data_IF_952612866380
#
_entry.id   IF_952612866380
#
_cell.length_a   1.000
_cell.length_b   1.000
_cell.length_c   1.000
_cell.angle_alpha   90.00
_cell.angle_beta   90.00
_cell.angle_gamma   90.00
#
_symmetry.space_group_name_H-M   'P 1'
#
loop_
_entity.id
_entity.type
_entity.pdbx_description
1 polymer ?
#
# COMPACT_ATOMS: atom_id res chain seq x y z
N UNK A 1 -1.87 11.08 -12.29
CA UNK A 1 -1.72 9.83 -12.04
C UNK A 1 -3.02 9.17 -11.62
N UNK A 2 -2.71 7.97 -12.38
CA UNK A 2 -3.90 7.00 -12.09
C UNK A 2 -3.87 6.52 -10.61
N UNK A 3 -5.19 6.45 -9.99
CA UNK A 3 -5.57 6.58 -8.53
C UNK A 3 -6.17 5.22 -8.44
N UNK A 4 -6.32 5.00 -7.00
CA UNK A 4 -7.33 3.74 -6.97
C UNK A 4 -8.04 3.91 -5.64
N UNK A 5 -9.30 3.49 -5.72
CA UNK A 5 -10.24 3.24 -4.17
C UNK A 5 -10.31 1.86 -3.59
N UNK A 6 -9.32 2.16 -2.30
CA UNK A 6 -9.33 0.96 -1.75
C UNK A 6 -10.62 0.37 -0.54
N UNK A 7 -10.95 -0.52 -1.15
CA UNK A 7 -12.17 -1.50 -0.43
C UNK A 7 -11.77 -3.01 1.06
N UNK A 8 -12.72 -3.37 0.97
CA UNK A 8 -12.66 -4.07 2.04
C UNK A 8 -11.90 -5.47 1.52
N UNK A 9 -11.70 -5.54 0.42
CA UNK A 9 -11.50 -7.08 0.06
C UNK A 9 -9.99 -6.54 -1.00
N UNK A 10 -9.61 -5.23 -0.90
CA UNK A 10 -8.21 -5.16 -1.31
C UNK A 10 -6.71 -5.54 -0.12
N UNK A 11 -5.62 -6.40 -0.85
CA UNK A 11 -4.89 -6.54 -0.38
C UNK A 11 -3.11 -5.96 -0.81
N UNK A 12 -2.10 -5.89 -0.03
CA UNK A 12 -1.50 -6.27 -0.84
C UNK A 12 0.13 -7.07 -0.68
N UNK A 13 0.38 -8.10 -1.16
CA UNK A 13 1.18 -9.25 -0.28
C UNK A 13 2.22 -8.99 -0.42
N UNK A 14 3.06 -9.32 0.67
CA UNK A 14 4.33 -9.11 0.96
C UNK A 14 5.13 -10.42 1.69
N UNK A 15 4.07 -11.91 1.93
CA UNK A 15 4.79 -12.98 1.55
C UNK A 15 5.46 -13.38 0.67
N UNK A 16 7.06 -13.75 0.94
CA UNK A 16 7.69 -13.90 -0.26
C UNK A 16 7.83 -15.64 -0.72
N UNK A 17 6.73 -16.28 -0.18
CA UNK A 17 6.76 -17.89 -0.76
C UNK A 17 5.24 -17.36 -1.99
N UNK A 18 4.56 -16.78 -1.67
CA UNK A 18 3.98 -16.14 -2.55
C UNK A 18 3.81 -16.29 -3.74
N UNK A 19 3.47 -16.86 -4.78
CA UNK A 19 3.35 -16.52 -6.75
C UNK A 19 2.74 -14.94 -6.66
N UNK A 20 2.21 -14.36 -5.76
CA UNK A 20 1.78 -12.74 -5.53
C UNK A 20 2.48 -12.14 -4.90
N UNK A 21 3.90 -12.52 -4.18
CA UNK A 21 4.65 -11.47 -3.97
C UNK A 21 4.95 -10.02 -4.51
N UNK A 22 4.66 -9.38 -3.32
CA UNK A 22 5.11 -7.71 -3.69
C UNK A 22 3.86 -7.40 -4.85
N UNK A 23 2.42 -7.81 -4.66
CA UNK A 23 1.50 -6.99 -5.60
C UNK A 23 0.13 -7.15 -4.78
N UNK A 24 -0.40 -5.58 -5.45
CA UNK A 24 -1.89 -5.83 -4.91
C UNK A 24 -2.21 -7.01 -5.58
N UNK A 25 -3.73 -7.22 -4.25
CA UNK A 25 -4.62 -8.39 -5.34
C UNK A 25 -5.90 -8.20 -4.33
N UNK A 26 -7.15 -8.18 -5.50
CA UNK A 26 -8.34 -7.89 -4.86
C UNK A 26 -9.44 -8.80 -4.38
N UNK A 27 -10.02 -9.59 -3.57
CA UNK A 27 -10.48 -10.70 -3.24
C UNK A 27 -11.69 -10.97 -4.32
N UNK A 28 -11.91 -11.72 -5.19
CA UNK A 28 -13.27 -11.85 -5.94
C UNK A 28 -14.59 -12.33 -4.87
N UNK A 29 -15.69 -11.02 -5.09
CA UNK A 29 -16.52 -11.13 -4.39
C UNK A 29 -16.94 -12.93 -3.94
N UNK A 30 -17.03 -13.50 -4.77
CA UNK A 30 -17.45 -14.99 -4.75
C UNK A 30 -16.30 -15.86 -3.85
N UNK A 31 -15.27 -15.53 -3.08
CA UNK A 31 -14.69 -15.82 -2.41
C UNK A 31 -14.98 -15.72 -0.95
N UNK A 32 -14.26 -16.22 -0.13
CA UNK A 32 -14.28 -15.86 1.27
C UNK A 32 -13.94 -14.65 1.79
N UNK A 33 -13.77 -13.71 2.32
CA UNK A 33 -13.03 -12.85 2.71
C UNK A 33 -11.98 -12.66 4.09
N UNK A 34 -11.41 -13.98 3.47
CA UNK A 34 -10.26 -14.93 4.69
C UNK A 34 -9.13 -14.60 4.03
N UNK A 35 -8.64 -13.65 4.22
CA UNK A 35 -6.99 -13.76 2.94
C UNK A 35 -6.26 -14.73 3.66
N UNK A 36 -5.91 -15.33 4.93
CA UNK A 36 -5.14 -16.22 5.78
C UNK A 36 -5.72 -17.28 4.97
N UNK A 37 -6.62 -17.64 4.29
CA UNK A 37 -6.73 -18.88 3.53
C UNK A 37 -6.05 -19.11 2.16
N UNK A 38 -5.69 -18.16 1.82
CA UNK A 38 -5.08 -17.10 0.25
C UNK A 38 -3.82 -16.90 0.65
N UNK A 39 -2.93 -16.20 1.60
CA UNK A 39 -1.82 -15.96 2.08
C UNK A 39 -1.28 -15.93 2.98
N UNK A 40 -0.34 -16.50 3.22
CA UNK A 40 0.67 -16.42 4.84
C UNK A 40 0.91 -14.73 5.38
N UNK A 41 1.40 -14.21 4.54
CA UNK A 41 1.49 -12.53 4.51
C UNK A 41 0.55 -11.84 4.22
N UNK A 42 0.17 -10.16 4.42
CA UNK A 42 -0.32 -10.06 3.37
C UNK A 42 -0.41 -8.16 4.64
N UNK A 43 -0.55 -7.29 3.66
CA UNK A 43 -1.38 -6.07 4.54
C UNK A 43 -2.32 -5.54 3.93
N UNK A 44 -3.31 -5.46 4.84
CA UNK A 44 -4.91 -4.84 4.92
C UNK A 44 -4.96 -3.89 3.96
N UNK A 45 -5.39 -3.50 2.88
CA UNK A 45 -5.29 -2.05 2.14
C UNK A 45 -6.08 -1.43 3.05
N UNK A 46 -7.34 -1.45 3.21
CA UNK A 46 -8.62 -1.04 4.17
C UNK A 46 -8.29 -1.58 5.38
N UNK A 47 -7.62 -0.27 6.48
CA UNK A 47 -7.46 -0.71 7.79
C UNK A 47 -8.15 0.33 8.88
N UNK A 48 -8.47 -0.25 10.15
CA UNK A 48 -9.46 0.46 10.79
C UNK A 48 -8.86 1.70 12.12
N UNK A 49 -7.52 1.67 11.55
CA UNK A 49 -6.25 2.48 11.93
C UNK A 49 -6.40 3.72 10.62
N UNK A 50 -6.63 3.52 10.02
CA UNK A 50 -6.72 4.68 8.79
C UNK A 50 -5.65 5.24 8.36
N UNK A 51 -4.37 4.62 8.55
CA UNK A 51 -2.86 4.99 8.26
C UNK A 51 -3.17 5.04 6.82
N UNK A 52 -3.64 3.77 5.85
CA UNK A 52 -4.32 4.21 4.06
C UNK A 52 -4.80 4.51 3.97
N UNK A 53 -5.89 5.55 4.60
CA UNK A 53 -7.00 6.41 3.99
C UNK A 53 -6.40 7.42 3.10
N UNK A 54 -4.82 7.85 3.24
CA UNK A 54 -4.16 8.31 1.84
C UNK A 54 -2.92 7.85 1.95
N UNK A 55 -2.12 7.54 0.65
CA UNK A 55 -0.90 6.92 0.18
C UNK A 55 -0.33 7.13 -1.21
N UNK A 56 0.45 6.57 -1.17
CA UNK A 56 0.97 6.13 -2.24
C UNK A 56 1.63 5.26 -2.33
N UNK A 57 2.03 3.57 -3.67
CA UNK A 57 2.36 2.95 -3.19
C UNK A 57 4.13 3.32 -4.12
N UNK A 58 5.13 2.88 -3.59
CA UNK A 58 6.23 3.41 -3.71
C UNK A 58 7.12 2.09 -4.69
N UNK A 59 7.33 2.35 -6.06
CA UNK A 59 7.91 1.20 -7.07
C UNK A 59 9.10 0.66 -6.57
N UNK A 60 9.01 0.47 -5.18
CA UNK A 60 10.43 -0.48 -4.94
C UNK A 60 10.00 -2.23 -5.36
N UNK A 61 10.73 -2.62 -5.91
CA UNK A 61 11.01 -3.72 -6.51
C UNK A 61 9.78 -4.45 -7.04
N UNK A 62 8.95 -3.79 -8.01
CA UNK A 62 7.85 -3.79 -8.18
C UNK A 62 8.04 -4.79 -9.48
N UNK A 63 9.07 -3.70 -10.74
CA UNK A 63 9.40 -4.29 -11.62
C UNK A 63 10.77 -4.39 -12.31
N UNK A 64 11.45 -5.43 -12.50
CA UNK A 64 10.82 -7.06 -12.14
C UNK A 64 11.28 -7.12 -10.37
N UNK A 65 10.06 -8.27 -10.31
CA UNK A 65 9.75 -8.64 -8.73
C UNK A 65 10.69 -9.46 -8.73
N UNK A 66 11.98 -9.19 -7.33
CA UNK A 66 13.11 -10.25 -7.03
C UNK A 66 12.35 -10.54 -5.88
N UNK A 67 12.19 -11.74 -5.71
CA UNK A 67 11.57 -12.07 -4.25
C UNK A 67 12.70 -11.99 -3.20
N UNK A 68 12.70 -11.72 -2.16
CA UNK A 68 13.35 -11.94 -0.63
C UNK A 68 14.06 -10.09 -1.01
N UNK A 69 14.00 -9.17 -2.02
CA UNK A 69 14.18 -7.50 -1.95
C UNK A 69 13.60 -6.23 -1.15
N UNK A 70 12.38 -7.08 -0.25
CA UNK A 70 11.94 -6.67 0.39
C UNK A 70 10.50 -6.01 -0.39
N UNK A 71 9.18 -5.82 -0.13
CA UNK A 71 7.79 -5.39 -0.62
C UNK A 71 7.04 -4.51 0.24
N UNK A 72 6.06 -4.20 -0.07
CA UNK A 72 4.80 -3.16 0.70
C UNK A 72 4.93 -2.41 1.34
N UNK A 73 5.97 -1.40 0.07
CA UNK A 73 6.62 0.05 0.73
C UNK A 73 5.72 1.22 -0.02
N UNK A 74 5.00 1.98 1.11
CA UNK A 74 4.47 2.94 1.06
C UNK A 74 4.56 4.19 1.64
N UNK A 75 4.17 5.48 1.02
CA UNK A 75 3.86 6.85 1.63
C UNK A 75 2.10 6.85 2.05
N UNK A 76 2.47 6.94 3.47
CA UNK A 76 0.84 7.10 4.13
C UNK A 76 0.56 7.96 5.38
N UNK A 77 -0.02 8.04 5.47
CA UNK A 77 -0.36 8.34 7.45
C UNK A 77 0.09 7.64 8.13
N UNK A 78 0.72 8.68 9.06
CA UNK A 78 1.36 7.94 10.42
C UNK A 78 0.28 7.84 11.65
N UNK A 79 0.36 7.17 12.29
CA UNK A 79 -0.42 6.64 14.11
C UNK A 79 0.24 8.24 14.63
N UNK A 80 1.01 8.42 15.06
CA UNK A 80 1.68 9.78 15.74
C UNK A 80 3.49 9.85 15.51
N UNK A 81 3.96 10.66 15.33
CA UNK A 81 5.37 11.32 14.55
C UNK A 81 5.97 10.48 15.65
N UNK A 82 5.89 9.85 17.05
CA UNK A 82 6.77 9.01 17.17
C UNK A 82 6.44 7.29 17.30
N UNK A 83 5.42 6.99 16.05
CA UNK A 83 4.99 5.78 15.69
C UNK A 83 5.95 5.32 14.06
N UNK A 84 7.14 4.13 14.86
CA UNK A 84 8.30 4.00 13.66
C UNK A 84 7.27 3.74 12.80
N UNK A 85 7.65 3.28 11.37
CA UNK A 85 7.41 1.91 10.43
C UNK A 85 8.42 1.00 10.24
N UNK A 86 7.90 -0.10 9.86
CA UNK A 86 8.64 -1.29 8.66
C UNK A 86 9.55 -0.95 7.76
N UNK A 87 9.32 0.39 7.18
CA UNK A 87 10.11 0.71 6.40
C UNK A 87 9.69 1.60 5.25
N UNK A 88 8.14 2.15 5.54
CA UNK A 88 7.45 3.10 5.15
C UNK A 88 8.08 3.87 5.42
N UNK A 89 7.78 5.10 4.19
CA UNK A 89 7.32 6.82 5.01
C UNK A 89 6.24 6.68 5.64
N UNK A 90 5.84 7.77 6.42
CA UNK A 90 4.73 8.16 7.37
C UNK A 90 4.67 9.50 7.93
N UNK A 91 3.74 10.63 7.41
CA UNK A 91 3.59 11.95 7.62
C UNK A 91 2.02 11.97 8.61
N UNK A 92 2.08 13.65 8.54
CA UNK A 92 1.13 13.55 9.35
C UNK A 92 -0.63 13.65 7.90
N UNK A 93 -1.49 13.79 8.20
CA UNK A 93 -2.58 14.02 6.98
C UNK A 93 -2.71 14.78 6.20
N UNK A 94 -2.12 15.96 6.67
CA UNK A 94 -1.88 17.48 5.97
C UNK A 94 -0.93 17.45 5.43
N UNK A 95 0.54 17.27 5.82
CA UNK A 95 1.58 16.88 4.46
C UNK A 95 1.89 16.25 4.00
N UNK A 96 1.09 14.72 4.09
CA UNK A 96 0.65 13.56 2.98
C UNK A 96 -0.14 14.35 2.03
N UNK A 97 -1.33 15.22 2.30
CA UNK A 97 -2.32 15.51 1.56
C UNK A 97 -1.62 17.05 0.30
N UNK A 98 -0.53 17.49 1.07
CA UNK A 98 0.35 18.43 0.22
C UNK A 98 1.73 18.11 -0.70
N UNK A 99 1.81 16.74 -0.47
CA UNK A 99 2.83 16.34 -1.25
C UNK A 99 2.32 15.62 -1.98
N UNK A 100 1.14 14.89 -1.95
CA UNK A 100 0.08 14.45 -2.80
C UNK A 100 -0.61 15.15 -4.12
N UNK A 101 -1.01 16.37 -4.01
CA UNK A 101 -1.71 17.51 -4.31
C UNK A 101 -0.53 18.21 -5.13
N UNK A 102 0.88 18.11 -4.88
CA UNK A 102 2.10 18.83 -5.31
C UNK A 102 2.22 17.78 -6.37
N UNK A 103 2.47 16.35 -6.03
CA UNK A 103 2.38 14.83 -7.59
C UNK A 103 1.76 15.72 -8.39
N UNK A 104 0.61 15.85 -7.94
CA UNK A 104 -0.32 15.95 -8.85
C UNK A 104 -0.23 17.05 -10.30
N UNK A 105 0.03 18.00 -9.52
CA UNK A 105 0.35 19.38 -10.37
C UNK A 105 1.34 19.17 -11.33
N UNK A 106 2.67 18.87 -11.02
CA UNK A 106 3.42 18.25 -11.44
C UNK A 106 3.46 17.24 -13.00
N UNK A 107 2.31 16.37 -12.79
CA UNK A 107 2.54 15.96 -13.63
C UNK A 107 0.98 16.58 -14.83
N UNK A 108 0.64 17.79 -14.38
CA UNK A 108 -0.50 18.34 -15.63
C UNK A 108 0.37 19.43 -16.16
N UNK A 109 1.75 20.00 -15.60
CA UNK A 109 2.84 20.53 -16.72
C UNK A 109 2.77 19.80 -17.73
N UNK A 110 2.98 20.54 -19.26
CA UNK A 110 3.18 19.38 -20.53
C UNK A 110 4.57 19.98 -20.70
#
# INVERSE_FOLDING_TARGET
MPYRVIGERDYFIDDVNSPDYNRWRTLAPTLSNEPKQHWRSFERMRRDDHQYEYGMMIGHNLFPTLVGRGSAIFLHVWLSPETPTAGCTAMATHDLLDVLSWLQLYQSVP
#
